data_IF_766943895661
#
_entry.id   IF_766943895661
#
_cell.length_a   1.000
_cell.length_b   1.000
_cell.length_c   1.000
_cell.angle_alpha   90.00
_cell.angle_beta   90.00
_cell.angle_gamma   90.00
#
_symmetry.space_group_name_H-M   'P 1'
#
loop_
_entity.id
_entity.type
_entity.pdbx_description
1 polymer ?
#
# COMPACT_ATOMS: atom_id res chain seq x y z
N UNK A 1 10.22 8.92 39.18
CA UNK A 1 8.70 8.45 39.20
C UNK A 1 8.59 7.50 37.86
N UNK A 2 8.32 6.27 37.81
CA UNK A 2 8.15 5.39 36.62
C UNK A 2 6.34 5.62 36.71
N UNK A 3 6.55 5.57 35.18
CA UNK A 3 4.68 5.56 34.77
C UNK A 3 3.75 4.54 35.61
N UNK A 4 2.45 4.94 36.37
CA UNK A 4 2.14 4.17 36.48
C UNK A 4 1.32 3.07 35.30
N UNK A 5 1.25 1.57 35.95
CA UNK A 5 0.91 0.45 35.36
C UNK A 5 -0.81 0.61 34.70
N UNK A 6 -0.78 0.82 33.82
CA UNK A 6 -2.37 0.92 32.98
C UNK A 6 -2.50 2.84 31.92
N UNK A 7 -1.47 3.53 32.32
CA UNK A 7 -1.95 4.54 31.47
C UNK A 7 -1.98 4.77 29.85
N UNK A 8 -2.81 4.48 28.66
CA UNK A 8 -3.21 4.20 27.75
C UNK A 8 -1.54 5.16 26.80
N UNK A 9 -1.23 4.56 25.74
CA UNK A 9 0.43 4.74 25.55
C UNK A 9 -0.52 6.63 24.61
N UNK A 10 -0.16 7.42 24.76
CA UNK A 10 -0.43 8.41 24.14
C UNK A 10 0.51 8.63 22.44
N UNK A 11 -0.69 8.91 21.51
CA UNK A 11 -1.13 8.95 20.18
C UNK A 11 0.46 10.02 20.04
N UNK A 12 1.61 9.73 20.40
CA UNK A 12 2.45 10.78 20.24
C UNK A 12 4.12 10.86 19.67
N UNK A 13 4.56 11.23 20.18
CA UNK A 13 5.98 10.93 19.11
C UNK A 13 6.49 9.64 18.09
N UNK A 14 6.19 8.92 18.75
CA UNK A 14 6.55 7.02 18.08
C UNK A 14 5.61 7.04 16.56
N UNK A 15 4.26 7.59 16.86
CA UNK A 15 3.46 7.74 15.67
C UNK A 15 3.93 8.61 14.59
N UNK A 16 4.38 9.69 15.34
CA UNK A 16 4.55 10.99 14.04
C UNK A 16 6.10 10.67 13.70
N UNK A 17 6.97 9.47 13.88
CA UNK A 17 7.86 9.06 13.57
C UNK A 17 7.51 8.11 12.51
N UNK A 18 6.54 7.44 12.83
CA UNK A 18 6.38 6.57 11.65
C UNK A 18 5.75 6.86 10.68
N UNK A 19 5.01 7.78 10.86
CA UNK A 19 4.29 8.76 9.88
C UNK A 19 5.17 9.28 8.77
N UNK A 20 6.36 10.09 9.69
CA UNK A 20 7.31 10.97 8.69
C UNK A 20 7.95 9.83 7.75
N UNK A 21 8.20 8.67 8.42
CA UNK A 21 8.77 7.76 7.63
C UNK A 21 8.03 6.91 6.63
N UNK A 22 6.63 7.37 6.46
CA UNK A 22 6.10 6.46 5.80
C UNK A 22 5.83 7.54 5.09
N UNK A 23 5.71 8.73 4.89
CA UNK A 23 5.71 9.79 3.69
C UNK A 23 6.77 9.76 3.05
N UNK A 24 8.37 9.93 3.31
CA UNK A 24 9.50 9.80 2.88
C UNK A 24 9.37 8.01 1.68
N UNK A 25 9.56 6.92 2.97
CA UNK A 25 9.62 5.75 2.56
C UNK A 25 8.70 5.78 1.54
N UNK A 26 7.56 6.23 1.16
CA UNK A 26 6.56 6.00 0.07
C UNK A 26 6.89 6.82 -1.38
N UNK A 27 7.10 8.29 -0.71
CA UNK A 27 7.93 9.33 -1.86
C UNK A 27 8.79 8.78 -2.74
N UNK A 28 9.86 8.24 -2.19
CA UNK A 28 11.25 8.09 -2.24
C UNK A 28 10.97 6.47 -2.66
N UNK A 29 10.50 5.74 -2.90
CA UNK A 29 10.82 3.91 -2.82
C UNK A 29 9.67 3.80 -3.86
N UNK A 30 8.73 4.12 -3.80
CA UNK A 30 7.60 3.94 -4.47
C UNK A 30 7.28 5.28 -5.85
N UNK A 31 7.09 6.30 -5.36
CA UNK A 31 6.29 7.47 -6.53
C UNK A 31 7.37 7.90 -7.37
N UNK A 32 8.99 7.91 -7.12
CA UNK A 32 10.11 8.69 -7.39
C UNK A 32 10.15 7.94 -8.76
N UNK A 33 10.01 6.91 -8.88
CA UNK A 33 10.47 5.84 -10.27
C UNK A 33 9.18 6.32 -11.00
N UNK A 34 7.81 6.45 -10.86
CA UNK A 34 7.05 6.77 -11.55
C UNK A 34 7.09 7.89 -12.38
N UNK A 35 7.63 8.68 -11.30
CA UNK A 35 7.81 10.43 -11.89
C UNK A 35 9.15 10.44 -13.31
N UNK A 36 10.14 9.36 -12.41
CA UNK A 36 11.36 9.87 -13.23
C UNK A 36 11.48 9.00 -13.90
N UNK A 37 10.54 8.50 -14.70
CA UNK A 37 10.47 7.18 -15.94
C UNK A 37 10.85 7.81 -17.10
N UNK A 38 10.02 8.88 -17.51
CA UNK A 38 10.40 9.79 -18.87
C UNK A 38 11.75 9.85 -19.14
N UNK A 39 12.11 10.81 -17.82
CA UNK A 39 13.67 11.37 -18.26
C UNK A 39 14.57 10.01 -18.34
N UNK A 40 14.48 8.92 -17.28
CA UNK A 40 15.37 7.74 -17.17
C UNK A 40 15.15 6.89 -18.61
N UNK A 41 13.63 6.86 -19.46
CA UNK A 41 14.06 6.52 -21.06
C UNK A 41 14.45 7.20 -21.76
N UNK A 42 14.28 8.96 -21.96
CA UNK A 42 14.90 10.01 -22.73
C UNK A 42 16.65 9.55 -22.79
N UNK A 43 17.09 9.63 -21.73
CA UNK A 43 18.77 9.58 -21.56
C UNK A 43 18.94 8.03 -21.91
N UNK A 44 18.37 7.06 -21.61
CA UNK A 44 18.81 5.59 -21.53
C UNK A 44 18.55 5.26 -23.10
N UNK A 45 17.41 5.47 -23.44
CA UNK A 45 17.00 4.54 -24.83
C UNK A 45 15.73 3.70 -24.53
N UNK A 46 16.01 3.21 -23.14
CA UNK A 46 15.17 2.22 -22.63
C UNK A 46 13.82 2.32 -22.59
N UNK A 47 12.79 1.86 -23.57
CA UNK A 47 11.28 1.99 -23.62
C UNK A 47 10.94 1.71 -21.85
N UNK A 48 9.94 2.88 -21.87
CA UNK A 48 9.40 3.39 -20.66
C UNK A 48 8.30 2.32 -20.10
N UNK A 49 7.74 1.64 -20.53
CA UNK A 49 7.48 0.48 -20.07
C UNK A 49 8.29 -0.54 -19.71
N UNK A 50 9.56 -0.61 -19.87
CA UNK A 50 10.47 -1.95 -19.52
C UNK A 50 10.92 -0.94 -17.99
N UNK A 51 11.03 0.40 -18.26
CA UNK A 51 11.48 0.65 -16.99
C UNK A 51 10.33 0.89 -15.94
N UNK A 52 9.52 0.96 -16.28
CA UNK A 52 8.53 0.81 -15.54
C UNK A 52 8.04 -0.63 -14.83
N UNK A 53 8.37 -1.69 -15.38
CA UNK A 53 8.11 -3.19 -15.54
C UNK A 53 9.25 -3.25 -14.60
N UNK A 54 10.65 -2.70 -14.05
CA UNK A 54 11.30 -3.06 -13.13
C UNK A 54 10.95 -2.28 -11.80
N UNK A 55 9.78 -1.85 -12.00
CA UNK A 55 9.24 -1.46 -10.55
C UNK A 55 8.02 -2.02 -9.92
N UNK A 56 7.48 -2.92 -10.32
CA UNK A 56 6.75 -4.39 -10.51
C UNK A 56 7.83 -5.71 -9.49
N UNK A 57 8.85 -5.49 -10.59
CA UNK A 57 9.99 -6.59 -10.26
C UNK A 57 10.24 -6.22 -8.37
N UNK A 58 10.32 -4.97 -8.15
CA UNK A 58 10.53 -4.26 -6.76
C UNK A 58 9.33 -4.61 -5.99
N UNK A 59 7.88 -4.59 -6.22
CA UNK A 59 6.57 -5.03 -5.71
C UNK A 59 6.65 -6.65 -5.38
N UNK A 60 6.90 -7.57 -6.65
CA UNK A 60 7.12 -8.76 -6.62
C UNK A 60 7.86 -9.18 -5.33
N UNK A 61 9.22 -8.70 -5.27
CA UNK A 61 10.15 -8.85 -4.33
C UNK A 61 10.10 -8.44 -2.48
N UNK A 62 8.94 -7.37 -2.80
CA UNK A 62 8.57 -6.96 -1.61
C UNK A 62 7.32 -7.41 -1.15
N UNK A 63 6.37 -8.36 -2.04
CA UNK A 63 5.50 -8.93 -1.81
C UNK A 63 5.77 -10.41 -0.83
N UNK A 64 7.03 -10.95 -1.56
CA UNK A 64 7.41 -12.64 -1.30
C UNK A 64 8.88 -12.15 0.07
N UNK A 65 9.45 -11.00 0.19
CA UNK A 65 9.86 -10.62 1.32
C UNK A 65 9.11 -10.99 2.39
N UNK A 66 8.36 -10.00 2.55
CA UNK A 66 7.04 -9.45 3.52
C UNK A 66 6.87 -10.24 4.21
N UNK A 67 6.76 -11.79 3.50
CA UNK A 67 6.02 -13.18 4.46
C UNK A 67 7.00 -13.45 5.24
N UNK A 68 8.56 -13.38 4.96
CA UNK A 68 9.60 -13.75 6.51
C UNK A 68 10.11 -12.42 7.09
N UNK A 69 9.90 -11.19 6.39
CA UNK A 69 10.24 -9.52 7.12
C UNK A 69 8.75 -9.87 8.42
N UNK A 70 7.99 -10.12 8.08
CA UNK A 70 6.45 -10.46 8.83
C UNK A 70 6.95 -11.24 10.35
N UNK A 71 7.19 -12.54 9.96
CA UNK A 71 8.12 -12.78 11.07
C UNK A 71 9.37 -12.72 11.66
N UNK A 72 9.93 -11.71 11.39
CA UNK A 72 11.19 -11.30 11.73
C UNK A 72 10.86 -10.20 12.62
N UNK A 73 9.62 -9.36 12.07
CA UNK A 73 9.19 -7.81 13.04
C UNK A 73 8.44 -8.80 14.24
N UNK A 74 7.90 -10.13 14.22
CA UNK A 74 7.18 -10.18 15.01
C UNK A 74 8.29 -10.98 16.55
N UNK A 75 9.32 -11.35 15.72
CA UNK A 75 10.27 -12.19 16.79
C UNK A 75 11.12 -11.40 17.37
N UNK A 76 12.08 -10.67 16.31
CA UNK A 76 12.88 -9.44 16.85
C UNK A 76 12.83 -7.94 17.09
N UNK A 77 11.58 -8.07 16.71
CA UNK A 77 10.83 -6.15 17.01
C UNK A 77 11.42 -5.31 15.89
N UNK A 78 10.66 -4.28 15.62
CA UNK A 78 10.75 -3.57 14.48
C UNK A 78 11.72 -2.79 14.44
N UNK A 79 12.76 -2.32 15.56
CA UNK A 79 13.82 -1.04 15.51
C UNK A 79 14.68 -1.83 14.63
N UNK A 80 15.52 -2.64 14.72
CA UNK A 80 16.56 -3.32 14.17
C UNK A 80 15.85 -3.67 12.45
N UNK A 81 14.81 -4.40 11.91
CA UNK A 81 14.30 -4.56 10.98
C UNK A 81 13.79 -3.38 9.84
N UNK A 82 13.51 -2.27 10.73
CA UNK A 82 13.14 -1.42 9.62
C UNK A 82 13.98 -0.54 9.66
N UNK A 83 15.36 -0.52 10.66
CA UNK A 83 16.25 -0.03 10.51
C UNK A 83 17.37 -0.57 9.21
N UNK A 84 17.15 -1.61 9.20
CA UNK A 84 18.12 -2.44 7.99
C UNK A 84 17.30 -2.00 6.89
N UNK A 85 16.33 -2.01 6.80
CA UNK A 85 15.76 -1.94 5.67
C UNK A 85 15.82 -0.11 5.12
N UNK A 86 15.67 0.91 6.04
CA UNK A 86 15.78 2.05 5.67
C UNK A 86 17.36 1.83 5.26
N UNK A 87 18.53 1.28 5.47
CA UNK A 87 19.96 0.98 4.88
C UNK A 87 19.88 0.78 3.35
N UNK A 88 19.21 -0.58 3.44
CA UNK A 88 18.98 -1.75 2.03
C UNK A 88 18.63 -0.80 1.11
N UNK A 89 16.90 0.14 1.39
CA UNK A 89 16.52 0.86 0.46
C UNK A 89 17.71 1.75 -0.33
N UNK A 90 18.39 3.07 0.27
CA UNK A 90 19.02 3.73 -0.25
C UNK A 90 20.80 3.03 -0.79
N UNK A 91 20.72 2.03 -0.41
CA UNK A 91 21.81 0.86 -1.31
C UNK A 91 21.48 0.52 -2.75
N UNK A 92 19.80 -0.05 -2.98
CA UNK A 92 19.44 -0.20 -4.01
C UNK A 92 19.10 1.48 -4.88
N UNK A 93 19.05 2.15 -4.09
CA UNK A 93 18.85 3.30 -5.20
C UNK A 93 19.81 3.62 -6.00
N UNK A 94 21.24 3.34 -5.14
CA UNK A 94 22.83 4.03 -5.19
C UNK A 94 22.82 3.33 -6.49
N UNK A 95 22.15 1.72 -6.28
CA UNK A 95 22.71 0.79 -7.41
C UNK A 95 22.07 0.81 -8.68
N UNK A 96 20.34 1.67 -8.17
CA UNK A 96 19.69 2.22 -9.91
C UNK A 96 20.35 3.29 -9.93
N UNK A 97 21.30 4.25 -9.68
CA UNK A 97 21.56 5.37 -9.76
C UNK A 97 22.73 5.35 -10.66
N UNK A 98 23.97 4.38 -10.72
CA UNK A 98 24.99 4.22 -10.88
C UNK A 98 25.00 3.03 -12.17
N UNK A 99 22.96 2.22 -12.46
CA UNK A 99 23.09 1.41 -13.14
C UNK A 99 23.77 1.44 -14.82
N UNK A 100 24.66 0.56 -15.55
CA UNK A 100 25.13 0.73 -16.73
C UNK A 100 24.01 0.16 -17.77
N UNK A 101 23.25 -0.64 -17.38
CA UNK A 101 22.12 -1.45 -17.89
C UNK A 101 21.10 -1.63 -17.34
N UNK A 102 20.06 -2.16 -17.80
CA UNK A 102 18.85 -2.25 -17.70
C UNK A 102 18.72 -3.72 -16.98
N UNK A 103 19.86 -4.12 -16.75
CA UNK A 103 19.79 -5.53 -16.12
C UNK A 103 20.08 -5.28 -14.26
N UNK A 104 21.06 -4.56 -14.54
CA UNK A 104 21.54 -3.79 -12.74
C UNK A 104 20.58 -2.22 -12.40
N UNK A 105 19.85 -1.94 -13.46
CA UNK A 105 19.06 -1.51 -12.66
C UNK A 105 17.60 -1.76 -11.89
N UNK A 106 17.21 -3.06 -12.82
CA UNK A 106 16.61 -4.17 -12.49
C UNK A 106 16.49 -4.40 -10.72
N UNK A 107 18.13 -4.87 -11.02
CA UNK A 107 18.44 -5.71 -9.96
C UNK A 107 18.31 -4.49 -8.66
N UNK A 108 19.16 -2.87 -8.67
CA UNK A 108 18.71 -1.96 -7.88
C UNK A 108 17.57 -2.23 -7.73
N UNK A 109 16.31 -1.87 -8.27
CA UNK A 109 14.75 -2.11 -7.65
C UNK A 109 14.27 -3.32 -6.33
N UNK A 110 14.93 -5.02 -7.22
CA UNK A 110 15.07 -6.00 -6.59
C UNK A 110 15.15 -5.63 -5.00
N UNK A 111 16.77 -4.93 -4.98
CA UNK A 111 16.93 -4.53 -3.12
C UNK A 111 16.45 -3.66 -3.09
N UNK A 112 15.44 -2.54 -3.69
CA UNK A 112 14.68 -1.68 -3.06
C UNK A 112 13.85 -2.52 -2.20
N UNK A 113 12.62 -3.67 -3.38
CA UNK A 113 12.18 -4.35 -3.25
C UNK A 113 12.06 -5.09 -1.56
N UNK A 114 13.25 -5.65 -1.42
CA UNK A 114 13.56 -5.67 0.49
C UNK A 114 13.40 -4.73 1.05
N UNK A 115 13.28 -3.58 0.96
CA UNK A 115 13.24 -2.79 1.84
C UNK A 115 11.97 -1.72 2.03
N UNK A 116 11.01 -1.62 1.01
CA UNK A 116 9.87 -2.10 0.61
C UNK A 116 9.21 -2.65 1.81
N UNK A 117 9.05 -4.14 1.76
CA UNK A 117 8.77 -4.65 2.77
C UNK A 117 8.77 -4.48 3.83
N UNK A 118 10.20 -4.20 4.25
CA UNK A 118 10.41 -3.61 5.63
C UNK A 118 10.24 -2.49 6.46
N UNK A 119 9.63 -1.46 5.43
CA UNK A 119 9.72 0.15 5.92
C UNK A 119 8.25 0.69 5.59
N UNK A 120 7.45 0.09 4.08
CA UNK A 120 6.27 0.33 4.29
C UNK A 120 5.17 0.00 5.50
N UNK A 121 3.82 0.23 4.36
CA UNK A 121 2.36 0.26 5.79
C UNK A 121 2.69 -1.28 6.32
N UNK A 122 2.80 -2.66 5.71
CA UNK A 122 3.14 -3.69 6.36
C UNK A 122 3.86 -4.21 7.32
N UNK A 123 5.04 -3.78 7.81
CA UNK A 123 5.82 -3.38 9.08
C UNK A 123 4.94 -2.38 10.14
N UNK A 124 5.10 -1.25 9.40
CA UNK A 124 4.15 -0.34 10.20
C UNK A 124 3.13 -0.44 10.85
N UNK A 125 1.89 -1.46 10.36
CA UNK A 125 1.07 -1.54 10.86
C UNK A 125 1.16 -2.75 11.66
N UNK A 126 2.63 -3.96 11.62
CA UNK A 126 2.77 -4.66 12.57
C UNK A 126 3.21 -3.88 14.26
N UNK A 127 3.68 -2.91 13.71
CA UNK A 127 4.33 -2.13 14.92
C UNK A 127 2.45 -1.34 15.46
N UNK A 128 2.18 -0.74 15.17
CA UNK A 128 0.78 -0.84 15.19
C UNK A 128 -0.43 -1.39 15.77
N UNK A 129 0.04 -2.84 14.99
CA UNK A 129 -0.94 -3.94 16.07
C UNK A 129 -0.81 -4.19 17.50
N UNK A 130 0.52 -4.12 17.70
CA UNK A 130 1.43 -4.67 18.41
C UNK A 130 0.99 -3.46 19.65
N UNK A 131 1.30 -2.87 19.50
CA UNK A 131 1.50 -1.00 20.78
C UNK A 131 0.39 -0.57 21.26
N UNK A 132 -1.16 -0.17 20.00
CA UNK A 132 -2.31 0.57 20.26
C UNK A 132 -3.01 -0.13 20.42
N UNK A 133 -3.11 -1.24 20.86
CA UNK A 133 -4.38 -1.92 20.74
C UNK A 133 -5.70 -1.78 20.49
N UNK A 134 -6.74 -1.19 21.56
CA UNK A 134 -8.17 -0.92 20.78
C UNK A 134 -7.93 0.35 20.38
N UNK A 135 -6.36 1.36 20.07
CA UNK A 135 -6.78 2.35 19.33
C UNK A 135 -5.81 1.84 18.07
N UNK A 136 -5.68 0.90 17.80
CA UNK A 136 -4.94 0.65 16.49
C UNK A 136 -5.82 1.12 15.14
N UNK A 137 -6.81 1.24 15.53
CA UNK A 137 -7.41 2.01 14.32
C UNK A 137 -7.27 3.62 13.58
N UNK A 138 -7.46 4.30 14.97
CA UNK A 138 -6.86 5.72 14.77
C UNK A 138 -5.19 5.58 14.53
N UNK A 139 -4.39 5.18 14.80
CA UNK A 139 -2.87 5.16 14.81
C UNK A 139 -2.76 4.82 13.03
N UNK A 140 -3.82 3.59 12.82
CA UNK A 140 -3.63 3.25 11.52
C UNK A 140 -4.04 4.27 10.75
N UNK A 141 -5.27 4.95 10.67
CA UNK A 141 -5.51 5.81 10.09
C UNK A 141 -4.59 7.24 9.71
N UNK A 142 -4.11 7.92 11.12
CA UNK A 142 -3.11 8.77 11.13
C UNK A 142 -1.54 8.17 10.10
N UNK A 143 -1.31 7.41 10.55
CA UNK A 143 0.06 6.89 9.73
C UNK A 143 -0.49 6.98 8.14
N UNK A 144 -1.58 6.40 7.36
CA UNK A 144 -2.26 6.29 5.94
C UNK A 144 -2.40 7.66 5.65
N UNK A 145 -3.35 8.36 6.55
CA UNK A 145 -3.05 9.64 5.95
C UNK A 145 -1.91 10.54 5.57
N UNK A 146 -1.12 10.04 6.44
CA UNK A 146 0.69 10.73 6.61
C UNK A 146 0.96 10.25 5.16
N UNK A 147 0.80 8.85 4.96
CA UNK A 147 1.79 7.87 3.73
C UNK A 147 1.15 8.78 2.51
N UNK A 148 -0.59 9.38 2.63
CA UNK A 148 -1.25 9.59 1.20
C UNK A 148 -0.50 11.03 0.61
N UNK A 149 0.33 11.57 1.92
CA UNK A 149 0.98 12.86 1.12
C UNK A 149 2.20 13.04 0.53
N UNK A 150 2.72 11.41 0.76
CA UNK A 150 3.95 11.18 -0.17
C UNK A 150 3.87 11.63 -1.44
N UNK A 151 2.99 11.18 -2.47
CA UNK A 151 2.43 11.65 -3.98
C UNK A 151 2.67 12.64 -4.07
N UNK A 152 1.73 14.01 -2.82
CA UNK A 152 1.63 15.10 -3.22
C UNK A 152 2.99 15.81 -2.87
N UNK A 153 3.53 15.28 -1.99
CA UNK A 153 5.17 16.11 -1.48
C UNK A 153 6.46 15.73 -2.97
N UNK A 154 6.26 13.98 -2.89
CA UNK A 154 7.64 13.88 -3.40
C UNK A 154 7.44 13.97 -5.15
N UNK A 155 5.77 13.84 -5.75
CA UNK A 155 5.82 14.16 -7.37
C UNK A 155 6.74 15.46 -7.79
N UNK A 156 5.98 16.38 -7.54
CA UNK A 156 6.25 17.71 -8.00
C UNK A 156 7.67 17.75 -7.25
N UNK A 157 8.38 17.32 -6.02
CA UNK A 157 9.85 17.81 -5.61
C UNK A 157 10.49 16.64 -6.53
N UNK A 158 10.44 15.69 -7.27
CA UNK A 158 10.78 14.88 -8.24
C UNK A 158 11.10 15.43 -9.52
N UNK A 159 10.17 15.96 -10.01
CA UNK A 159 9.63 16.25 -10.88
C UNK A 159 10.49 17.80 -11.15
N UNK A 160 10.36 18.68 -10.35
CA UNK A 160 11.32 20.21 -10.17
C UNK A 160 12.99 19.64 -9.80
N UNK A 161 13.29 18.91 -9.37
CA UNK A 161 14.88 17.97 -9.22
C UNK A 161 15.23 17.51 -10.99
N UNK A 162 14.18 17.03 -11.44
CA UNK A 162 14.60 16.63 -12.65
C UNK A 162 15.20 17.93 -14.03
N UNK A 163 14.46 19.30 -13.68
CA UNK A 163 14.74 20.17 -14.49
C UNK A 163 16.00 20.49 -14.20
N UNK A 164 16.82 20.57 -13.19
CA UNK A 164 18.18 21.22 -13.11
C UNK A 164 18.76 20.48 -12.50
N UNK A 165 18.63 18.91 -12.82
CA UNK A 165 19.50 17.55 -12.25
C UNK A 165 19.16 16.65 -12.85
N UNK A 166 20.24 15.73 -13.45
CA UNK A 166 19.84 14.38 -14.28
C UNK A 166 19.47 13.12 -13.20
N UNK A 167 18.59 12.77 -13.47
CA UNK A 167 17.81 11.20 -13.09
C UNK A 167 18.92 10.88 -12.16
N UNK A 168 20.38 10.26 -12.13
CA UNK A 168 20.80 9.92 -11.80
C UNK A 168 21.46 10.91 -10.29
N UNK A 169 21.64 11.35 -10.44
CA UNK A 169 21.82 12.45 -9.58
C UNK A 169 20.40 13.15 -8.69
N UNK A 170 19.16 12.79 -9.05
CA UNK A 170 18.30 12.59 -8.18
C UNK A 170 17.86 11.93 -7.38
N UNK A 171 18.52 10.36 -8.30
CA UNK A 171 18.36 9.25 -6.83
C UNK A 171 19.37 9.29 -6.13
N UNK A 172 20.50 9.64 -6.03
CA UNK A 172 21.79 9.53 -5.16
C UNK A 172 20.86 10.62 -4.21
N UNK A 173 20.62 11.86 -4.52
CA UNK A 173 19.86 12.61 -3.57
C UNK A 173 18.96 11.52 -2.64
N UNK A 174 18.16 11.25 -3.45
CA UNK A 174 16.98 10.43 -2.88
C UNK A 174 17.81 9.66 -1.64
N UNK A 175 18.47 8.43 -2.24
CA UNK A 175 19.18 7.69 -1.39
C UNK A 175 19.33 8.53 -0.31
N UNK A 176 20.19 9.29 -0.11
CA UNK A 176 21.27 10.44 1.00
C UNK A 176 19.53 11.06 1.89
N UNK A 177 18.81 11.23 1.32
CA UNK A 177 17.53 11.69 1.81
C UNK A 177 17.08 10.58 3.12
N UNK A 178 16.62 9.54 2.04
CA UNK A 178 16.02 8.24 2.57
C UNK A 178 16.74 7.83 3.87
N UNK A 179 18.09 7.76 3.50
CA UNK A 179 19.16 6.98 4.89
C UNK A 179 19.31 8.39 5.92
N UNK A 180 19.39 9.37 5.87
CA UNK A 180 19.78 10.34 6.96
C UNK A 180 18.67 10.50 7.69
N UNK A 181 17.21 10.25 7.07
CA UNK A 181 15.86 10.21 7.70
C UNK A 181 15.52 9.40 8.08
N UNK A 182 15.19 7.84 7.48
CA UNK A 182 14.55 7.08 8.00
C UNK A 182 15.30 6.04 8.74
N UNK A 183 16.60 5.76 8.64
CA UNK A 183 17.28 5.30 9.51
C UNK A 183 17.09 5.59 11.09
N UNK A 184 17.96 6.94 11.38
CA UNK A 184 17.52 7.74 12.49
C UNK A 184 16.51 7.57 13.09
N UNK A 185 15.29 7.84 12.48
CA UNK A 185 13.95 7.58 12.54
C UNK A 185 13.52 5.96 13.42
N UNK A 186 13.75 5.31 12.57
CA UNK A 186 13.33 4.04 12.95
C UNK A 186 14.35 3.41 14.44
N UNK A 187 15.68 3.94 14.21
CA UNK A 187 17.05 3.54 15.35
C UNK A 187 16.27 4.31 16.52
N UNK A 188 16.00 5.62 16.33
CA UNK A 188 15.80 6.21 18.10
C UNK A 188 13.85 6.26 18.36
N UNK A 189 13.45 6.33 17.53
CA UNK A 189 12.03 6.33 17.77
C UNK A 189 11.27 4.91 18.19
N UNK A 190 11.83 3.84 17.69
CA UNK A 190 11.18 2.81 17.75
C UNK A 190 12.01 1.53 18.89
N UNK A 191 10.54 1.06 19.33
CA UNK A 191 11.68 0.18 20.77
C UNK A 191 12.38 -0.76 21.06
N UNK A 192 13.24 0.32 21.99
CA UNK A 192 14.46 -1.12 22.09
C UNK A 192 14.38 -2.86 22.83
N UNK A 193 13.35 -2.35 23.36
CA UNK A 193 12.72 -3.87 24.13
C UNK A 193 11.45 -4.11 23.73
N UNK A 194 11.39 -5.28 22.57
CA UNK A 194 9.88 -5.86 21.99
C UNK A 194 9.95 -6.68 23.35
N UNK A 195 9.06 -7.17 23.63
CA UNK A 195 8.37 -8.33 24.24
C UNK A 195 8.27 -9.80 22.86
N UNK A 196 9.31 -10.34 22.21
CA UNK A 196 9.18 -11.00 21.54
C UNK A 196 8.07 -12.09 21.89
N UNK A 197 6.94 -12.41 20.73
CA UNK A 197 6.09 -13.57 20.72
C UNK A 197 7.52 -14.58 21.40
N UNK A 198 7.14 -15.15 22.37
CA UNK A 198 8.55 -16.12 22.71
C UNK A 198 7.85 -17.23 21.73
N UNK A 199 8.53 -17.92 20.81
CA UNK A 199 8.45 -18.86 19.59
C UNK A 199 9.04 -19.79 20.95
N UNK A 200 8.06 -19.96 21.66
CA UNK A 200 8.62 -21.62 22.28
C UNK A 200 8.48 -22.78 21.36
N UNK A 201 9.04 -23.00 20.68
CA UNK A 201 9.13 -24.00 19.96
C UNK A 201 8.29 -24.13 18.82
N UNK A 202 8.47 -25.72 18.52
CA UNK A 202 7.05 -26.00 17.24
C UNK A 202 5.73 -25.18 17.57
N UNK A 203 5.06 -25.32 18.44
CA UNK A 203 3.49 -25.20 19.08
C UNK A 203 3.15 -23.58 18.06
N UNK A 204 4.27 -22.57 18.06
CA UNK A 204 3.90 -21.68 17.20
C UNK A 204 3.95 -21.25 16.23
N UNK A 205 5.14 -22.27 15.11
CA UNK A 205 4.90 -22.06 13.92
C UNK A 205 3.51 -22.93 13.24
N UNK A 206 3.36 -23.77 14.24
CA UNK A 206 1.61 -24.92 14.37
C UNK A 206 0.76 -23.65 14.45
N UNK A 207 0.96 -22.38 15.20
CA UNK A 207 -0.35 -21.50 15.57
C UNK A 207 -0.55 -20.75 14.31
N UNK A 208 0.73 -20.01 13.64
CA UNK A 208 0.52 -19.68 12.03
C UNK A 208 -0.21 -20.80 11.18
N UNK A 209 0.41 -21.56 11.02
CA UNK A 209 0.28 -22.86 9.63
C UNK A 209 -1.17 -22.76 9.97
N UNK A 210 -1.76 -23.02 11.54
CA UNK A 210 -3.36 -23.54 12.05
C UNK A 210 -4.39 -22.23 11.28
N UNK A 211 -3.79 -21.28 11.61
CA UNK A 211 -4.68 -19.91 10.71
C UNK A 211 -4.69 -20.28 9.77
N UNK A 212 -3.10 -20.24 8.50
CA UNK A 212 -3.32 -20.01 7.11
C UNK A 212 -3.87 -21.35 6.31
N UNK A 213 -4.15 -22.01 7.64
CA UNK A 213 -4.78 -23.36 6.74
C UNK A 213 -5.93 -23.39 6.49
N UNK A 214 -6.70 -22.51 7.43
CA UNK A 214 -8.34 -22.45 7.93
C UNK A 214 -9.01 -21.94 6.31
N UNK A 215 -10.12 -22.28 6.12
CA UNK A 215 -11.29 -21.95 5.31
C UNK A 215 -11.80 -20.63 5.68
N UNK A 216 -11.50 -20.07 6.83
CA UNK A 216 -11.46 -18.79 7.17
C UNK A 216 -10.75 -17.72 6.66
N UNK A 217 -9.45 -17.72 6.54
CA UNK A 217 -8.20 -17.42 6.23
C UNK A 217 -8.20 -17.19 4.47
N UNK A 218 -8.66 -18.38 3.76
CA UNK A 218 -8.57 -18.10 2.47
C UNK A 218 -9.88 -17.35 2.09
N UNK A 219 -10.60 -17.18 2.90
CA UNK A 219 -12.05 -16.51 2.60
C UNK A 219 -12.02 -14.82 2.66
N UNK A 220 -11.25 -14.66 3.97
CA UNK A 220 -10.60 -13.22 3.59
C UNK A 220 -9.71 -13.11 3.07
N UNK A 221 -8.53 -13.70 2.62
CA UNK A 221 -7.62 -13.67 1.37
C UNK A 221 -8.70 -13.49 0.17
N UNK A 222 -9.74 -14.35 -0.10
CA UNK A 222 -10.02 -14.56 -1.63
C UNK A 222 -10.83 -12.97 -1.92
N UNK A 223 -11.40 -12.63 -0.67
CA UNK A 223 -12.48 -11.23 -0.44
C UNK A 223 -11.64 -10.25 -0.97
N UNK A 224 -10.11 -10.24 -0.05
CA UNK A 224 -9.41 -8.96 -0.44
C UNK A 224 -8.67 -8.87 -1.66
N UNK A 225 -8.18 -9.78 -2.05
CA UNK A 225 -7.84 -10.40 -3.49
C UNK A 225 -8.72 -9.96 -4.48
N UNK A 226 -9.82 -10.32 -4.85
CA UNK A 226 -10.79 -9.73 -5.71
C UNK A 226 -11.22 -8.45 -5.47
N UNK A 227 -11.15 -8.00 -4.33
CA UNK A 227 -11.58 -6.27 -4.21
C UNK A 227 -10.29 -5.79 -4.47
N UNK A 228 -9.59 -6.27 -4.21
CA UNK A 228 -7.87 -5.37 -4.40
C UNK A 228 -7.48 -5.18 -5.90
N UNK A 229 -7.47 -6.10 -6.94
CA UNK A 229 -8.01 -6.45 -8.19
C UNK A 229 -8.92 -5.93 -8.31
N UNK A 230 -10.44 -5.37 -8.49
CA UNK A 230 -11.18 -4.45 -8.77
C UNK A 230 -10.92 -2.98 -8.66
N UNK A 231 -10.78 -2.96 -7.57
CA UNK A 231 -10.49 -1.42 -7.25
C UNK A 231 -9.12 -0.44 -7.93
N UNK A 232 -7.60 -1.38 -7.98
CA UNK A 232 -6.96 -1.36 -9.02
C UNK A 232 -6.82 -0.94 -10.22
N UNK A 233 -7.85 -2.05 -10.73
CA UNK A 233 -7.63 -1.89 -12.34
C UNK A 233 -8.56 -1.56 -12.95
N UNK A 234 -9.68 -0.28 -11.85
CA UNK A 234 -10.09 1.26 -12.38
C UNK A 234 -10.15 2.13 -11.97
N UNK A 235 -9.56 2.09 -10.85
CA UNK A 235 -8.65 3.48 -10.41
C UNK A 235 -7.68 3.80 -11.06
N UNK A 236 -6.39 3.33 -11.22
CA UNK A 236 -5.50 2.80 -12.00
C UNK A 236 -5.81 3.19 -13.54
N UNK A 237 -6.94 2.92 -13.95
CA UNK A 237 -7.28 3.52 -15.88
C UNK A 237 -8.67 4.25 -15.43
N UNK A 238 -8.71 5.07 -14.17
CA UNK A 238 -9.59 6.23 -14.11
C UNK A 238 -9.58 7.32 -15.13
N UNK A 239 -8.49 7.59 -15.93
CA UNK A 239 -8.23 8.66 -17.06
C UNK A 239 -9.03 8.25 -18.21
N UNK A 240 -8.20 6.86 -19.15
CA UNK A 240 -9.69 6.36 -20.06
C UNK A 240 -10.63 5.98 -20.44
N UNK A 241 -10.98 5.50 -18.71
CA UNK A 241 -12.12 5.11 -18.44
C UNK A 241 -13.09 6.83 -18.80
N UNK A 242 -12.75 7.92 -17.95
CA UNK A 242 -13.52 9.02 -18.32
C UNK A 242 -13.00 9.64 -19.85
N UNK A 243 -11.95 9.55 -20.74
CA UNK A 243 -12.07 9.80 -21.80
C UNK A 243 -12.88 9.41 -22.78
N UNK A 244 -13.16 7.61 -22.52
CA UNK A 244 -14.12 7.04 -23.39
C UNK A 244 -15.43 7.65 -23.32
N UNK A 245 -15.37 8.26 -21.77
CA UNK A 245 -16.80 8.75 -21.84
C UNK A 245 -16.90 10.17 -22.26
N UNK A 246 -16.33 10.56 -23.04
CA UNK A 246 -16.09 12.03 -23.19
C UNK A 246 -15.60 13.16 -22.39
N UNK A 247 -14.85 12.55 -21.56
CA UNK A 247 -13.69 13.65 -21.08
C UNK A 247 -12.59 14.22 -21.45
N UNK A 248 -12.73 15.69 -21.34
CA UNK A 248 -11.09 15.90 -21.50
C UNK A 248 -9.84 15.00 -20.79
N UNK A 249 -8.93 15.33 -21.08
CA UNK A 249 -7.52 14.43 -20.90
C UNK A 249 -7.50 15.07 -19.34
N UNK A 250 -7.57 16.77 -19.19
CA UNK A 250 -6.96 17.33 -18.53
C UNK A 250 -7.95 17.02 -17.23
N UNK A 251 -9.25 17.16 -17.34
CA UNK A 251 -10.60 17.25 -16.51
C UNK A 251 -10.33 15.66 -15.76
N UNK A 252 -10.35 14.85 -16.32
CA UNK A 252 -9.96 13.24 -16.47
C UNK A 252 -8.62 13.01 -15.29
N UNK A 253 -7.50 13.58 -15.37
CA UNK A 253 -6.68 14.10 -14.64
C UNK A 253 -7.01 14.79 -12.96
N UNK A 254 -7.86 15.50 -13.04
CA UNK A 254 -8.19 16.31 -12.12
C UNK A 254 -9.60 15.37 -10.89
N UNK A 255 -10.14 15.12 -11.81
CA UNK A 255 -10.58 13.66 -11.21
C UNK A 255 -10.56 12.91 -10.34
N UNK A 256 -9.35 12.37 -11.02
CA UNK A 256 -8.20 11.37 -10.40
C UNK A 256 -7.36 12.07 -8.97
N UNK A 257 -6.96 13.15 -8.99
CA UNK A 257 -6.99 13.73 -8.14
C UNK A 257 -7.76 14.21 -6.69
N UNK A 258 -9.24 14.61 -7.59
CA UNK A 258 -9.94 14.67 -6.10
C UNK A 258 -10.38 12.73 -6.27
N UNK A 259 -10.49 11.62 -6.52
CA UNK A 259 -10.18 10.29 -5.99
C UNK A 259 -9.42 10.21 -4.77
N UNK A 260 -8.36 10.96 -4.71
CA UNK A 260 -7.44 10.81 -3.97
C UNK A 260 -7.63 11.62 -2.52
N UNK A 261 -8.52 12.63 -2.89
CA UNK A 261 -9.30 13.31 -1.86
C UNK A 261 -10.47 12.66 -1.40
N UNK A 262 -10.93 11.84 -1.82
CA UNK A 262 -12.05 10.99 -1.76
C UNK A 262 -11.33 9.70 -0.56
N UNK A 263 -10.09 9.24 -1.29
CA UNK A 263 -9.67 8.45 -0.15
C UNK A 263 -9.30 8.77 1.38
N UNK A 264 -9.10 10.14 1.33
CA UNK A 264 -9.06 10.60 3.26
C UNK A 264 -10.19 10.72 3.65
N UNK A 265 -11.35 10.75 2.96
CA UNK A 265 -12.75 11.15 3.58
C UNK A 265 -12.86 9.41 3.84
N UNK A 266 -12.74 8.71 3.11
CA UNK A 266 -13.23 6.97 3.50
C UNK A 266 -12.06 6.57 4.80
N UNK A 267 -11.08 7.04 4.66
CA UNK A 267 -10.39 6.57 6.01
C UNK A 267 -10.98 7.05 7.38
N UNK A 268 -11.26 8.17 7.35
CA UNK A 268 -11.91 8.89 8.21
C UNK A 268 -13.34 8.16 8.68
N UNK A 269 -14.06 8.41 7.87
CA UNK A 269 -15.53 7.48 8.17
C UNK A 269 -15.12 6.26 8.72
N UNK A 270 -14.08 5.67 7.71
CA UNK A 270 -13.94 4.42 8.78
C UNK A 270 -13.68 4.33 10.45
N UNK A 271 -12.47 5.25 10.35
CA UNK A 271 -12.69 5.47 12.20
C UNK A 271 -13.74 5.56 12.50
N UNK A 272 -14.89 6.33 12.36
CA UNK A 272 -16.09 6.15 12.92
C UNK A 272 -16.84 5.16 12.75
N UNK A 273 -16.31 3.88 12.30
CA UNK A 273 -17.23 2.57 12.17
C UNK A 273 -17.05 2.15 13.81
N UNK A 274 -18.43 1.89 14.35
CA UNK A 274 -18.39 1.14 15.59
C UNK A 274 -17.48 -0.14 15.49
N UNK A 275 -16.60 -0.19 16.99
CA UNK A 275 -15.54 -1.24 17.20
C UNK A 275 -16.33 -2.63 17.61
N UNK A 276 -17.78 -2.70 17.79
CA UNK A 276 -19.03 -3.48 18.07
C UNK A 276 -19.27 -4.70 17.04
N UNK A 277 -18.95 -4.17 15.89
CA UNK A 277 -19.58 -5.30 14.38
C UNK A 277 -18.48 -6.08 14.46
N UNK A 278 -19.39 -7.31 13.71
CA UNK A 278 -18.50 -8.27 13.39
C UNK A 278 -17.47 -8.00 12.40
N UNK A 279 -16.13 -9.09 12.40
CA UNK A 279 -15.04 -8.70 11.94
C UNK A 279 -15.42 -8.93 9.99
N UNK A 280 -15.58 -9.24 9.97
CA UNK A 280 -16.36 -9.48 8.42
C UNK A 280 -17.19 -8.43 7.89
N UNK A 281 -18.18 -7.53 8.65
CA UNK A 281 -18.80 -6.35 7.94
C UNK A 281 -18.22 -5.48 7.73
N UNK A 282 -17.04 -5.10 8.06
CA UNK A 282 -15.89 -3.91 7.67
C UNK A 282 -15.73 -4.35 6.09
N UNK A 283 -15.39 -5.40 5.49
CA UNK A 283 -14.77 -5.92 4.63
C UNK A 283 -16.51 -6.02 3.48
N UNK A 284 -17.29 -6.91 3.67
CA UNK A 284 -18.45 -6.51 2.99
C UNK A 284 -19.47 -5.21 2.76
N UNK A 285 -19.05 -4.42 3.52
CA UNK A 285 -19.99 -3.07 3.52
C UNK A 285 -19.09 -2.20 2.35
N UNK A 286 -17.20 -2.88 2.76
CA UNK A 286 -16.32 -2.08 1.52
C UNK A 286 -16.59 -2.79 0.20
N UNK A 287 -16.38 -3.72 0.39
CA UNK A 287 -17.05 -4.45 -0.89
C UNK A 287 -18.27 -4.50 -1.61
N UNK A 288 -19.32 -4.38 -1.03
CA UNK A 288 -20.52 -3.58 -1.14
C UNK A 288 -20.83 -2.11 -2.09
N UNK A 289 -20.13 -1.44 -1.16
CA UNK A 289 -19.75 0.03 -1.82
C UNK A 289 -18.82 0.30 -3.19
N UNK A 290 -17.86 -0.93 -3.31
CA UNK A 290 -17.56 -0.99 -4.38
C UNK A 290 -18.21 -1.16 -5.61
N UNK A 291 -18.69 -2.63 -5.14
CA UNK A 291 -19.46 -2.86 -6.32
C UNK A 291 -20.67 -1.77 -6.91
N UNK A 292 -21.26 -1.32 -6.07
CA UNK A 292 -22.06 0.41 -6.26
C UNK A 292 -21.28 1.17 -6.92
N UNK A 293 -20.14 1.93 -6.66
CA UNK A 293 -19.60 2.51 -6.81
C UNK A 293 -18.86 2.17 -8.18
N UNK A 294 -18.54 0.99 -8.70
CA UNK A 294 -17.91 0.71 -10.18
C UNK A 294 -19.14 0.89 -10.73
N UNK A 295 -20.09 0.31 -10.63
CA UNK A 295 -21.51 -0.43 -11.35
C UNK A 295 -21.40 1.25 -11.75
N UNK A 296 -21.96 2.53 -10.84
CA UNK A 296 -21.81 3.52 -11.06
C UNK A 296 -20.83 4.12 -12.52
N UNK A 297 -19.44 4.17 -12.47
CA UNK A 297 -18.67 4.10 -13.40
C UNK A 297 -18.39 3.80 -14.42
N UNK A 298 -18.88 2.36 -14.28
CA UNK A 298 -19.54 1.64 -15.45
C UNK A 298 -20.49 2.18 -16.85
N UNK A 299 -21.93 2.52 -15.87
CA UNK A 299 -23.35 2.78 -16.63
C UNK A 299 -23.41 3.77 -16.48
N UNK A 300 -22.94 4.94 -16.28
CA UNK A 300 -23.47 6.17 -16.19
C UNK A 300 -22.44 6.67 -16.92
N UNK A 301 -23.17 7.07 -18.43
CA UNK A 301 -22.44 8.41 -19.52
C UNK A 301 -21.60 9.26 -19.49
N UNK A 302 -22.70 10.25 -18.30
CA UNK A 302 -22.16 11.38 -17.91
C UNK A 302 -23.40 12.11 -16.60
N UNK A 303 -23.18 13.28 -16.68
CA UNK A 303 -22.42 14.64 -17.32
C UNK A 303 -21.59 14.32 -16.38
N UNK A 304 -19.95 15.18 -16.99
CA UNK A 304 -18.12 14.95 -16.17
C UNK A 304 -18.75 15.62 -14.17
N UNK A 305 -19.55 16.42 -14.03
CA UNK A 305 -19.58 16.46 -12.62
C UNK A 305 -19.70 15.28 -12.07
N UNK A 306 -20.98 14.62 -12.43
CA UNK A 306 -21.31 13.08 -12.01
C UNK A 306 -20.18 11.89 -12.03
N UNK A 307 -19.35 11.82 -12.71
CA UNK A 307 -18.51 11.01 -12.98
C UNK A 307 -17.30 11.18 -11.82
N UNK A 308 -17.22 13.16 -12.13
CA UNK A 308 -16.13 13.27 -10.69
C UNK A 308 -16.75 12.84 -9.50
N UNK A 309 -18.10 12.95 -8.70
CA UNK A 309 -18.65 12.62 -7.41
C UNK A 309 -18.48 11.03 -7.46
N UNK A 310 -18.70 10.52 -8.66
CA UNK A 310 -18.62 9.23 -8.59
C UNK A 310 -17.49 8.63 -8.06
N UNK A 311 -16.15 9.33 -8.70
CA UNK A 311 -15.07 8.84 -8.82
C UNK A 311 -14.58 9.16 -7.28
N UNK A 312 -14.86 10.58 -6.76
CA UNK A 312 -14.55 10.84 -5.00
C UNK A 312 -15.06 9.34 -4.16
N UNK A 313 -16.35 9.15 -4.71
CA UNK A 313 -16.70 8.22 -3.74
C UNK A 313 -16.30 7.07 -3.66
N UNK A 314 -15.66 6.72 -5.20
CA UNK A 314 -15.45 5.53 -5.47
C UNK A 314 -13.87 5.37 -4.72
N UNK A 315 -12.93 6.72 -4.80
CA UNK A 315 -11.91 7.22 -3.85
C UNK A 315 -11.92 6.86 -2.58
N UNK A 316 -13.16 7.23 -1.81
CA UNK A 316 -13.61 6.84 -0.18
C UNK A 316 -13.81 5.60 -0.22
N UNK A 317 -14.38 4.91 -0.96
CA UNK A 317 -14.38 3.16 -0.66
C UNK A 317 -12.89 2.57 -0.79
N UNK A 318 -12.09 3.21 -1.90
CA UNK A 318 -10.55 2.65 -1.74
C UNK A 318 -9.54 2.94 -0.77
N UNK A 319 -10.20 4.06 0.00
CA UNK A 319 -9.18 4.58 1.30
C UNK A 319 -9.61 4.09 2.63
N UNK A 320 -10.91 2.99 2.73
CA UNK A 320 -11.39 2.42 3.55
C UNK A 320 -10.59 1.45 3.57
N UNK A 321 -11.22 1.00 2.81
CA UNK A 321 -10.38 -0.72 1.96
C UNK A 321 -8.76 -0.78 2.79
N UNK A 322 -7.93 -0.05 2.44
CA UNK A 322 -6.44 -0.01 2.95
C UNK A 322 -6.81 0.00 4.18
N UNK A 323 -7.47 0.49 5.25
CA UNK A 323 -7.80 0.63 6.29
C UNK A 323 -8.02 -0.94 7.23
N UNK A 324 -9.19 -1.33 6.43
CA UNK A 324 -10.06 -2.65 6.52
C UNK A 324 -8.86 -3.65 6.49
N UNK A 325 -8.19 -3.69 5.29
CA UNK A 325 -6.82 -4.54 5.12
C UNK A 325 -6.03 -4.34 6.45
N UNK A 326 -5.40 -3.57 6.36
CA UNK A 326 -4.83 -3.65 7.69
C UNK A 326 -4.80 -3.85 8.96
N UNK A 327 -6.81 -3.78 9.01
CA UNK A 327 -7.18 -4.50 10.55
C UNK A 327 -7.04 -5.66 10.55
N UNK A 328 -7.71 -6.35 9.44
CA UNK A 328 -8.45 -7.41 8.79
C UNK A 328 -7.83 -8.83 10.13
N UNK A 329 -6.50 -9.01 9.75
CA UNK A 329 -5.98 -10.20 10.54
C UNK A 329 -5.58 -9.77 12.01
N UNK A 330 -5.36 -8.69 12.56
CA UNK A 330 -5.78 -8.32 13.83
C UNK A 330 -6.97 -8.40 14.59
N UNK A 331 -8.59 -8.05 14.13
CA UNK A 331 -9.53 -8.28 14.35
C UNK A 331 -10.38 -9.49 14.34
N UNK A 332 -9.55 -10.58 13.27
CA UNK A 332 -9.98 -12.07 13.52
C UNK A 332 -9.15 -13.02 14.36
N UNK A 333 -7.54 -12.25 14.36
CA UNK A 333 -7.17 -13.88 14.89
C UNK A 333 -5.86 -12.66 16.18
N UNK A 334 -6.45 -11.79 16.77
CA UNK A 334 -5.51 -10.81 17.75
C UNK A 334 -3.99 -10.48 16.87
N UNK A 335 -3.45 -9.79 17.66
CA UNK A 335 -2.04 -8.94 17.12
C UNK A 335 -0.96 -9.69 17.55
N UNK A 336 -1.37 -11.08 18.14
CA UNK A 336 0.34 -12.09 19.27
C UNK A 336 1.01 -12.01 17.44
N UNK A 337 0.73 -12.76 16.47
CA UNK A 337 1.20 -13.34 15.93
C UNK A 337 0.98 -12.31 14.11
N UNK A 338 0.53 -11.18 14.23
CA UNK A 338 -0.12 -10.14 13.74
C UNK A 338 0.98 -10.47 12.38
N UNK A 339 2.40 -9.62 12.51
CA UNK A 339 3.52 -9.57 11.28
C UNK A 339 3.19 -11.10 10.55
N UNK A 340 3.69 -12.48 10.65
CA UNK A 340 3.59 -13.70 10.21
C UNK A 340 2.52 -14.07 9.65
N UNK A 341 0.90 -13.63 10.39
CA UNK A 341 -0.17 -13.84 9.48
C UNK A 341 -0.52 -12.73 8.56
N UNK A 342 -0.16 -11.57 8.57
CA UNK A 342 -0.37 -9.90 7.87
C UNK A 342 0.92 -10.74 6.71
N UNK A 343 1.71 -11.11 6.99
CA UNK A 343 3.15 -11.14 5.73
C UNK A 343 2.44 -12.02 4.92
N UNK A 344 1.66 -13.10 5.37
CA UNK A 344 1.00 -14.15 4.39
C UNK A 344 -0.27 -13.72 3.94
N UNK A 345 -0.67 -12.87 4.23
CA UNK A 345 -1.79 -12.70 4.15
C UNK A 345 -1.94 -11.03 2.79
N UNK A 346 -1.09 -10.16 2.83
CA UNK A 346 -0.52 -8.73 2.22
C UNK A 346 0.04 -9.47 1.07
N UNK A 347 0.87 -10.70 0.90
CA UNK A 347 1.24 -10.87 -0.46
C UNK A 347 1.09 -10.84 -1.10
N UNK A 348 -0.14 -11.63 -1.37
CA UNK A 348 -0.97 -11.96 -2.61
C UNK A 348 -1.24 -10.78 -3.26
N UNK A 349 -2.10 -10.12 -2.31
CA UNK A 349 -2.28 -8.49 -2.37
C UNK A 349 -1.22 -7.52 -3.24
N UNK A 350 -0.55 -7.69 -2.56
CA UNK A 350 0.63 -6.30 -3.25
C UNK A 350 1.50 -7.18 -4.23
N UNK A 351 1.26 -8.56 -4.45
CA UNK A 351 1.89 -9.17 -6.05
C UNK A 351 0.80 -8.44 -6.93
N UNK A 352 -0.41 -8.25 -6.50
CA UNK A 352 -1.44 -8.08 -7.85
C UNK A 352 -1.26 -6.81 -7.78
N UNK A 353 -0.75 -5.97 -6.80
CA UNK A 353 -0.78 -4.45 -7.35
C UNK A 353 0.64 -3.93 -7.63
N UNK A 354 1.68 -4.94 -7.96
CA UNK A 354 2.86 -4.81 -8.50
C UNK A 354 2.15 -5.15 -10.17
N UNK A 355 1.19 -5.65 -10.53
CA UNK A 355 0.94 -5.43 -12.39
C UNK A 355 -0.39 -4.47 -11.97
N UNK A 356 -0.66 -3.39 -11.29
CA UNK A 356 -2.10 -2.91 -11.11
C UNK A 356 -2.25 -1.50 -11.96
N UNK A 357 -0.88 -0.86 -12.43
CA UNK A 357 -1.08 -0.10 -14.00
C UNK A 357 -1.79 -1.10 -15.07
N UNK A 358 -1.24 -2.30 -15.10
CA UNK A 358 -1.52 -2.88 -16.44
C UNK A 358 -2.41 -3.77 -16.12
N UNK A 359 -3.38 -4.17 -15.24
CA UNK A 359 -4.59 -4.92 -15.11
C UNK A 359 -5.82 -4.11 -15.84
N UNK A 360 -5.88 -2.77 -15.67
CA UNK A 360 -6.91 -2.56 -16.13
C UNK A 360 -6.90 -2.22 -18.12
N UNK A 361 -5.96 -1.84 -18.53
CA UNK A 361 -5.89 -1.82 -19.91
C UNK A 361 -5.61 -3.37 -20.32
N UNK A 362 -5.40 -3.91 -19.80
CA UNK A 362 -5.37 -5.64 -20.76
C UNK A 362 -6.43 -6.15 -20.16
N UNK A 363 -7.58 -5.76 -19.06
CA UNK A 363 -8.67 -5.93 -19.19
C UNK A 363 -9.70 -5.75 -20.40
N UNK A 364 -9.35 -4.02 -20.08
CA UNK A 364 -10.27 -3.07 -21.21
C UNK A 364 -9.98 -3.63 -22.84
N UNK A 365 -8.51 -4.31 -23.28
CA UNK A 365 -8.46 -5.03 -24.22
C UNK A 365 -8.84 -6.14 -24.56
N UNK A 366 -9.15 -6.87 -23.40
CA UNK A 366 -10.07 -8.34 -23.51
C UNK A 366 -11.59 -8.07 -23.51
N UNK A 367 -11.92 -6.65 -22.39
CA UNK A 367 -13.53 -6.48 -22.73
C UNK A 367 -14.02 -5.55 -23.80
N UNK A 368 -13.21 -5.16 -24.78
CA UNK A 368 -13.29 -4.32 -25.86
C UNK A 368 -13.34 -2.91 -25.00
N UNK A 369 -13.92 -2.37 -24.25
CA UNK A 369 -13.99 -1.09 -23.75
C UNK A 369 -13.99 -0.53 -22.48
N UNK A 370 -13.18 0.29 -21.62
CA UNK A 370 -12.80 0.74 -20.07
C UNK A 370 -13.82 0.69 -19.47
N UNK A 371 -15.15 0.66 -19.79
CA UNK A 371 -16.47 0.56 -19.55
C UNK A 371 -17.02 -0.43 -18.92
N UNK A 372 -16.52 -1.61 -19.86
CA UNK A 372 -16.95 -2.67 -19.82
C UNK A 372 -16.16 -3.53 -18.79
N UNK A 373 -14.52 -3.25 -18.99
CA UNK A 373 -13.27 -3.45 -17.91
C UNK A 373 -14.17 -3.00 -16.28
N UNK A 374 -14.52 -1.93 -16.05
CA UNK A 374 -15.17 -1.73 -14.79
C UNK A 374 -16.58 -2.61 -14.32
N UNK A 375 -17.60 -3.51 -15.82
CA UNK A 375 -18.28 -3.63 -15.24
C UNK A 375 -17.26 -5.20 -14.80
N UNK A 376 -16.42 -6.12 -15.30
CA UNK A 376 -15.38 -7.18 -14.80
C UNK A 376 -14.95 -7.06 -13.20
N UNK A 377 -14.66 -5.93 -13.01
CA UNK A 377 -14.79 -5.18 -11.23
C UNK A 377 -15.89 -5.30 -10.62
N UNK A 378 -16.69 -4.90 -11.07
CA UNK A 378 -18.35 -5.28 -10.36
C UNK A 378 -18.52 -6.31 -9.97
N UNK A 379 -18.12 -7.63 -10.69
CA UNK A 379 -18.35 -8.82 -10.88
C UNK A 379 -16.86 -8.75 -9.66
N UNK A 380 -16.27 -8.57 -9.69
CA UNK A 380 -15.00 -9.02 -8.65
C UNK A 380 -15.29 -8.55 -7.53
N UNK A 381 -15.64 -7.63 -7.28
CA UNK A 381 -16.26 -6.93 -6.41
C UNK A 381 -17.87 -7.67 -5.46
N UNK A 382 -18.23 -7.88 -6.14
CA UNK A 382 -19.71 -8.95 -5.59
C UNK A 382 -19.31 -10.17 -5.14
N UNK A 383 -18.14 -10.76 -5.88
CA UNK A 383 -16.97 -12.06 -5.23
C UNK A 383 -16.67 -11.69 -4.34
N UNK A 384 -16.04 -10.57 -4.16
CA UNK A 384 -15.39 -10.16 -2.81
C UNK A 384 -16.39 -9.81 -1.24
N UNK A 385 -17.29 -9.54 -2.13
CA UNK A 385 -18.76 -9.46 -0.84
C UNK A 385 -19.22 -11.27 -0.49
N UNK A 386 -19.26 -11.64 -1.39
CA UNK A 386 -20.10 -13.69 -1.38
C UNK A 386 -19.42 -13.70 -0.49
N UNK A 387 -17.35 -13.57 -1.00
CA UNK A 387 -16.29 -14.23 0.24
C UNK A 387 -16.58 -13.51 1.82
N UNK A 388 -16.31 -12.50 1.89
CA UNK A 388 -16.16 -11.88 3.24
C UNK A 388 -17.41 -12.23 4.33
N UNK A 389 -18.87 -12.85 3.79
CA UNK A 389 -19.57 -13.31 4.26
C UNK A 389 -18.76 -14.63 5.83
N UNK A 390 -17.81 -15.25 5.03
CA UNK A 390 -17.36 -16.58 5.34
C UNK A 390 -15.97 -16.37 5.90
N UNK A 391 -15.32 -15.26 6.34
CA UNK A 391 -14.61 -14.60 6.58
C UNK A 391 -14.16 -14.49 7.68
#
# INVERSE_FOLDING_TARGET
>A
MAPSPGAPPRLGGRLAALSVGQVISWGILFYALIVASPAIADDTGWPVALVTLTFSSAMVTSAIAGVFVGRLLDARGPRLIMTVGSVIGPAGLVAVALAPNLLVFTAGWVITGFAQSAVLYQAAFTVIAHRYGARRRGAMTILTLAGGLASTIFAPTVAGLLTVIDWRAVFLLLAGVLLATTAPLHWFSLERTWAPVRHDGPKEVHAVSAVVRTRRFWMLELSMLTLATALFSVTLALIPLFTEKGMSSELAAWALGLLGAGQVIGRLLYVAMPHTVAPWVPLAVTAGLSAASLALLALVPGPPWLLIVIGIITGAVRGAQTLVQGSAVADRWGTRSYGAINGVFAAPITFIGAFGPALGPLLAVAAGSYSAMALIAVGLAALSLAFARFS
#
